data_IF_228625153278
#
_entry.id   IF_228625153278
#
_cell.length_a   1.000
_cell.length_b   1.000
_cell.length_c   1.000
_cell.angle_alpha   90.00
_cell.angle_beta   90.00
_cell.angle_gamma   90.00
#
_symmetry.space_group_name_H-M   'P 1'
#
loop_
_entity.id
_entity.type
_entity.pdbx_description
1 polymer ?
#
# COMPACT_ATOMS: atom_id res chain seq x y z
N UNK A 1 -20.51 -59.60 47.08
CA UNK A 1 -21.60 -58.61 46.51
C UNK A 1 -19.95 -57.63 46.41
N UNK A 2 -19.55 -57.94 45.34
CA UNK A 2 -18.86 -56.16 44.52
C UNK A 2 -17.67 -56.11 44.89
N UNK A 3 -16.83 -55.34 44.28
CA UNK A 3 -16.55 -55.23 42.90
C UNK A 3 -15.19 -54.53 42.46
N UNK A 4 -13.86 -54.94 42.59
CA UNK A 4 -13.42 -54.89 41.45
C UNK A 4 -12.79 -53.48 41.14
N UNK A 5 -11.40 -53.26 41.10
CA UNK A 5 -10.79 -52.44 40.10
C UNK A 5 -10.71 -51.09 40.48
N UNK A 6 -9.34 -50.36 41.64
CA UNK A 6 -8.84 -49.09 41.25
C UNK A 6 -7.74 -49.01 39.92
N UNK A 7 -8.06 -48.58 38.89
CA UNK A 7 -6.84 -48.54 37.58
C UNK A 7 -5.83 -47.09 38.09
N UNK A 8 -4.76 -46.73 37.70
CA UNK A 8 -4.03 -46.01 38.15
C UNK A 8 -4.32 -44.62 36.75
N UNK A 9 -4.26 -43.44 37.15
CA UNK A 9 -5.18 -42.59 36.44
C UNK A 9 -3.64 -42.20 35.61
N UNK A 10 -3.75 -42.37 34.17
CA UNK A 10 -3.39 -41.80 33.25
C UNK A 10 -2.96 -40.23 33.35
N UNK A 11 -1.11 -40.07 33.28
CA UNK A 11 -1.34 -38.75 33.38
C UNK A 11 -0.96 -38.30 31.74
N UNK A 12 -1.99 -36.92 32.08
CA UNK A 12 -2.13 -36.29 30.55
C UNK A 12 -1.47 -34.90 30.86
N UNK A 13 0.01 -35.21 29.89
CA UNK A 13 0.82 -33.97 29.88
C UNK A 13 0.14 -32.95 28.46
N UNK A 14 -0.70 -33.03 28.45
CA UNK A 14 -1.41 -31.98 27.20
C UNK A 14 -0.64 -30.75 27.24
N UNK A 15 1.19 -30.28 26.54
CA UNK A 15 1.76 -29.22 26.90
C UNK A 15 0.67 -28.48 25.27
N UNK A 16 0.16 -27.04 25.52
CA UNK A 16 -0.45 -26.09 24.42
C UNK A 16 1.08 -25.80 23.83
N UNK A 17 0.81 -26.07 22.57
CA UNK A 17 2.04 -25.93 21.48
C UNK A 17 1.52 -24.43 21.12
N UNK A 18 2.20 -23.59 21.35
CA UNK A 18 2.32 -22.10 21.20
C UNK A 18 2.36 -22.52 19.84
N UNK A 19 1.69 -22.45 18.86
CA UNK A 19 1.88 -21.84 17.70
C UNK A 19 2.73 -20.43 16.91
N UNK A 20 3.54 -19.78 17.31
CA UNK A 20 4.07 -19.23 17.03
C UNK A 20 3.97 -18.63 15.55
N UNK A 21 3.35 -18.03 15.17
CA UNK A 21 3.07 -17.81 13.45
C UNK A 21 4.34 -16.88 13.20
N UNK A 22 5.56 -16.98 13.18
CA UNK A 22 6.36 -16.27 12.75
C UNK A 22 5.73 -15.09 11.74
N UNK A 23 5.20 -14.17 11.85
CA UNK A 23 4.90 -13.04 11.27
C UNK A 23 6.82 -12.61 10.55
N UNK A 24 6.77 -13.45 9.72
CA UNK A 24 8.53 -13.14 9.08
C UNK A 24 8.89 -11.40 9.83
N UNK A 25 9.83 -11.29 10.54
CA UNK A 25 10.28 -10.50 11.00
C UNK A 25 11.78 -10.54 9.68
N UNK A 26 11.51 -10.00 8.26
CA UNK A 26 12.34 -9.62 7.23
C UNK A 26 12.02 -8.49 7.32
N UNK A 27 13.00 -7.57 7.63
CA UNK A 27 13.08 -6.18 7.11
C UNK A 27 12.91 -6.22 5.68
N UNK A 28 12.00 -5.69 5.29
CA UNK A 28 11.85 -5.00 3.94
C UNK A 28 13.20 -4.44 3.57
N UNK A 29 14.34 -4.15 2.44
CA UNK A 29 14.84 -3.43 1.84
C UNK A 29 14.29 -2.32 1.77
N UNK A 30 14.25 -1.00 2.07
CA UNK A 30 13.07 0.10 1.80
C UNK A 30 14.22 1.18 0.74
N UNK A 31 14.16 0.81 -0.37
CA UNK A 31 14.72 1.72 -1.30
C UNK A 31 13.85 2.56 -2.46
N UNK A 32 15.05 3.75 -2.81
CA UNK A 32 14.43 4.57 -4.00
C UNK A 32 13.73 3.82 -5.24
N UNK A 33 14.25 2.67 -5.27
CA UNK A 33 14.35 2.01 -6.32
C UNK A 33 12.71 1.47 -6.35
N UNK A 34 12.55 0.78 -5.32
CA UNK A 34 11.35 -0.57 -4.57
C UNK A 34 10.42 1.01 -4.51
N UNK A 35 10.52 1.54 -4.21
CA UNK A 35 9.50 2.77 -3.71
C UNK A 35 8.93 3.03 -4.88
N UNK A 36 9.73 3.36 -6.18
CA UNK A 36 9.49 3.86 -7.18
C UNK A 36 8.91 3.04 -8.26
N UNK A 37 9.55 1.49 -8.22
CA UNK A 37 8.61 0.44 -8.87
C UNK A 37 7.23 -0.10 -8.60
N UNK A 38 6.82 0.45 -6.92
CA UNK A 38 5.75 0.27 -6.44
C UNK A 38 4.62 1.24 -6.69
N UNK A 39 5.12 2.39 -6.56
CA UNK A 39 4.37 3.84 -5.97
C UNK A 39 3.56 4.05 -7.85
N UNK A 40 4.67 3.85 -8.90
CA UNK A 40 3.78 4.30 -10.26
C UNK A 40 2.83 3.15 -10.60
N UNK A 41 2.59 1.90 -10.29
CA UNK A 41 1.81 1.06 -11.11
C UNK A 41 0.38 0.85 -9.72
N UNK A 42 0.77 0.85 -8.41
CA UNK A 42 -0.04 1.41 -7.52
C UNK A 42 -0.90 2.60 -8.13
N UNK A 43 -0.58 4.17 -7.90
CA UNK A 43 -1.01 5.02 -8.68
C UNK A 43 -1.61 4.60 -10.15
N UNK A 44 -1.50 3.97 -10.76
CA UNK A 44 -2.50 3.94 -12.00
C UNK A 44 -3.29 3.03 -11.57
N UNK A 45 -3.65 2.05 -10.75
CA UNK A 45 -4.37 1.30 -10.40
C UNK A 45 -5.43 2.26 -9.93
N UNK A 46 -5.37 3.11 -9.04
CA UNK A 46 -6.06 4.09 -8.48
C UNK A 46 -6.64 5.04 -9.21
N UNK A 47 -5.63 5.72 -10.26
CA UNK A 47 -6.14 6.39 -11.43
C UNK A 47 -7.64 6.16 -12.38
N UNK A 48 -7.49 4.17 -12.60
CA UNK A 48 -8.31 3.64 -13.32
C UNK A 48 -9.52 3.30 -12.55
N UNK A 49 -9.49 3.11 -11.04
CA UNK A 49 -10.52 3.50 -10.48
C UNK A 49 -11.31 4.34 -10.17
N UNK A 50 -10.49 5.56 -9.90
CA UNK A 50 -11.49 6.88 -10.18
C UNK A 50 -12.38 7.10 -11.22
N UNK A 51 -11.46 6.85 -12.50
CA UNK A 51 -12.11 7.48 -13.46
C UNK A 51 -13.39 6.03 -13.96
N UNK A 52 -13.53 4.68 -13.59
CA UNK A 52 -14.60 4.05 -13.20
C UNK A 52 -15.74 4.61 -12.37
N UNK A 53 -15.24 5.10 -11.22
CA UNK A 53 -16.72 5.35 -10.41
C UNK A 53 -16.91 6.91 -10.71
N UNK A 54 -16.07 7.31 -11.70
CA UNK A 54 -16.71 8.64 -12.67
C UNK A 54 -17.63 8.50 -13.46
N UNK A 55 -18.12 6.99 -13.75
CA UNK A 55 -18.52 6.37 -14.98
C UNK A 55 -17.37 6.56 -16.47
N UNK A 56 -16.28 6.52 -16.12
CA UNK A 56 -15.24 6.93 -17.49
C UNK A 56 -14.72 5.59 -17.80
N UNK A 57 -14.97 5.18 -18.80
CA UNK A 57 -13.95 4.35 -19.90
C UNK A 57 -12.48 4.24 -19.82
N UNK A 58 -11.47 4.53 -18.76
CA UNK A 58 -10.23 4.66 -19.07
C UNK A 58 -9.19 3.74 -18.98
N UNK A 59 -8.85 2.84 -19.77
CA UNK A 59 -7.84 1.57 -19.76
C UNK A 59 -6.28 2.71 -20.07
N UNK A 60 -6.18 3.47 -20.54
CA UNK A 60 -5.43 3.54 -21.88
C UNK A 60 -4.31 4.61 -20.96
N UNK A 61 -4.62 6.04 -20.18
CA UNK A 61 -3.47 6.93 -20.15
C UNK A 61 -2.73 6.32 -19.25
N UNK A 62 -3.42 5.37 -18.28
CA UNK A 62 -2.52 5.25 -16.74
C UNK A 62 -1.53 4.21 -16.97
N UNK A 63 -1.48 3.19 -18.21
CA UNK A 63 -0.77 2.17 -18.09
C UNK A 63 0.60 2.19 -18.17
N UNK A 64 1.40 3.65 -18.46
CA UNK A 64 2.52 3.85 -18.59
C UNK A 64 2.89 4.73 -17.28
N UNK A 65 2.12 5.12 -16.02
CA UNK A 65 2.59 5.62 -14.99
C UNK A 65 3.70 5.11 -14.24
N UNK A 66 4.86 6.13 -14.45
CA UNK A 66 5.77 6.10 -13.52
C UNK A 66 5.95 6.66 -12.21
N UNK A 67 6.65 6.71 -11.25
CA UNK A 67 7.25 7.49 -10.15
C UNK A 67 8.88 7.59 -10.28
N UNK A 68 9.22 8.52 -9.50
CA UNK A 68 10.46 9.63 -9.20
C UNK A 68 10.42 9.81 -8.18
N UNK A 69 10.92 9.11 -6.98
CA UNK A 69 10.79 9.08 -5.55
C UNK A 69 12.50 9.54 -4.83
N UNK A 70 12.22 10.44 -3.67
CA UNK A 70 13.34 10.47 -3.00
C UNK A 70 12.99 10.89 -1.42
N UNK A 71 13.60 10.29 -0.23
CA UNK A 71 13.52 10.70 1.40
C UNK A 71 13.96 11.78 1.30
N UNK A 72 13.81 12.69 2.27
CA UNK A 72 14.62 14.54 2.97
C UNK A 72 14.86 14.84 1.62
N UNK A 73 15.95 15.32 2.17
CA UNK A 73 16.81 16.21 1.10
C UNK A 73 18.26 15.56 0.66
N UNK A 74 18.67 16.52 -0.28
CA UNK A 74 20.22 16.15 -1.16
C UNK A 74 21.06 15.10 0.01
N UNK A 75 21.48 15.80 1.33
CA UNK A 75 22.01 14.68 2.39
C UNK A 75 21.42 13.56 3.02
N UNK A 76 20.06 13.43 2.50
CA UNK A 76 19.84 11.97 3.25
C UNK A 76 19.32 10.90 2.13
N UNK A 77 20.27 9.82 2.88
CA UNK A 77 19.89 8.35 1.76
C UNK A 77 18.78 8.59 1.57
N UNK A 78 18.45 7.75 0.36
CA UNK A 78 17.17 6.93 -0.27
C UNK A 78 16.91 5.86 -0.16
N UNK A 79 17.03 5.19 1.57
CA UNK A 79 16.67 4.36 1.92
C UNK A 79 15.60 4.31 3.40
N UNK A 80 15.33 3.34 3.99
CA UNK A 80 14.56 3.12 5.31
C UNK A 80 13.13 3.70 5.11
N UNK A 81 12.70 3.69 6.40
CA UNK A 81 11.38 3.95 6.93
C UNK A 81 11.41 5.30 6.94
N UNK A 82 10.02 6.22 6.70
CA UNK A 82 9.82 7.56 7.45
C UNK A 82 8.92 8.32 6.74
N UNK A 83 8.28 9.35 6.94
CA UNK A 83 7.35 10.28 6.69
C UNK A 83 7.94 11.19 5.65
N UNK A 84 9.29 11.27 5.71
CA UNK A 84 9.76 12.29 4.32
C UNK A 84 9.59 12.00 3.37
N UNK A 85 9.43 10.61 2.41
CA UNK A 85 9.46 10.29 1.31
C UNK A 85 8.57 11.52 0.42
N UNK A 86 8.74 11.73 -0.69
CA UNK A 86 8.05 12.41 -2.07
C UNK A 86 8.51 11.28 -3.06
N UNK A 87 7.30 11.23 -3.69
CA UNK A 87 7.37 10.61 -4.75
C UNK A 87 6.36 11.64 -6.20
N UNK A 88 7.20 11.88 -6.74
CA UNK A 88 6.37 12.23 -8.05
C UNK A 88 6.02 11.40 -8.99
N UNK A 89 4.74 11.16 -9.66
CA UNK A 89 4.19 10.81 -10.65
C UNK A 89 3.91 11.03 -11.61
N UNK A 90 4.03 10.51 -13.25
CA UNK A 90 4.20 10.43 -14.29
C UNK A 90 3.14 9.79 -15.12
N UNK A 91 2.19 10.50 -16.16
CA UNK A 91 2.02 9.54 -16.75
C UNK A 91 0.79 10.61 -18.11
N UNK A 92 0.87 10.10 -19.31
CA UNK A 92 0.27 10.47 -20.15
C UNK A 92 -0.72 10.54 -20.03
N UNK A 93 -1.60 11.88 -20.63
CA UNK A 93 -2.94 11.87 -21.16
C UNK A 93 -3.09 12.70 -22.25
N UNK A 94 -3.91 12.39 -23.25
CA UNK A 94 -3.45 12.72 -24.88
C UNK A 94 -2.61 12.96 -25.50
N UNK A 95 -1.29 12.88 -25.21
CA UNK A 95 -0.01 13.06 -25.62
C UNK A 95 0.60 13.59 -24.97
N UNK A 96 0.36 14.44 -23.86
CA UNK A 96 0.67 15.21 -22.64
C UNK A 96 0.97 14.71 -21.64
N UNK A 97 2.44 14.86 -21.19
CA UNK A 97 3.35 14.47 -19.98
C UNK A 97 2.16 15.10 -18.63
N UNK A 98 1.57 14.53 -17.83
CA UNK A 98 1.03 15.05 -16.41
C UNK A 98 2.04 14.41 -15.86
N UNK A 99 1.90 15.61 -14.56
CA UNK A 99 3.00 15.08 -12.88
C UNK A 99 1.97 15.58 -11.57
N UNK A 100 2.12 14.99 -10.83
CA UNK A 100 1.77 14.76 -9.33
C UNK A 100 2.27 14.29 -8.93
N UNK A 101 2.83 15.35 -7.38
CA UNK A 101 3.35 15.08 -5.97
C UNK A 101 2.74 13.85 -4.97
N UNK A 102 3.38 13.27 -4.57
CA UNK A 102 2.74 12.90 -3.27
C UNK A 102 3.57 12.63 -2.32
N UNK A 103 3.02 12.73 -1.06
CA UNK A 103 3.71 12.44 0.36
C UNK A 103 3.27 11.23 0.92
N UNK A 104 4.53 10.64 1.13
CA UNK A 104 4.34 9.30 1.08
C UNK A 104 5.40 8.41 2.64
N UNK A 105 4.43 7.79 3.20
CA UNK A 105 5.12 7.36 4.64
C UNK A 105 4.75 6.15 4.61
N UNK A 106 5.97 5.45 4.78
CA UNK A 106 6.78 4.22 4.72
C UNK A 106 7.05 3.88 6.32
N UNK A 107 6.27 2.41 6.24
CA UNK A 107 6.55 1.89 7.73
C UNK A 107 7.65 0.72 7.30
N UNK A 108 8.18 0.24 8.50
CA UNK A 108 9.23 -0.46 8.52
C UNK A 108 9.05 -2.00 8.01
N UNK A 109 8.11 -2.17 7.74
CA UNK A 109 7.20 -3.60 7.29
C UNK A 109 7.11 -3.40 5.33
N UNK A 110 7.92 -2.07 5.48
CA UNK A 110 7.46 -1.70 3.54
C UNK A 110 5.85 -1.71 3.32
N UNK A 111 5.15 -1.55 4.21
CA UNK A 111 3.98 -0.76 4.10
C UNK A 111 3.89 0.45 3.99
N UNK A 112 3.48 1.10 2.53
CA UNK A 112 3.50 2.63 2.55
C UNK A 112 1.74 2.98 2.48
N UNK A 113 1.66 4.72 2.97
CA UNK A 113 0.54 5.58 2.33
C UNK A 113 0.79 6.61 1.66
N UNK A 114 0.35 6.97 0.31
CA UNK A 114 0.58 7.79 -0.12
C UNK A 114 -0.45 9.11 -0.39
N UNK A 115 -0.32 10.46 -0.36
CA UNK A 115 -1.27 11.38 -0.25
C UNK A 115 -1.01 12.49 -0.61
N UNK A 116 -2.07 12.30 -1.91
CA UNK A 116 -2.10 14.42 -3.16
C UNK A 116 -2.20 15.10 -2.00
N UNK A 117 -1.76 16.31 -2.40
CA UNK A 117 -2.81 17.37 -2.18
C UNK A 117 -3.75 17.93 -2.90
N UNK A 118 -5.04 18.25 -2.35
CA UNK A 118 -6.09 18.40 -2.22
C UNK A 118 -6.73 19.08 -3.73
N UNK A 119 -5.73 20.15 -3.62
CA UNK A 119 -5.49 21.18 -4.72
C UNK A 119 -5.50 20.50 -5.78
N UNK A 120 -4.17 19.43 -6.48
CA UNK A 120 -4.20 18.82 -7.49
C UNK A 120 -4.80 17.71 -7.67
N UNK A 121 -5.35 16.47 -6.41
CA UNK A 121 -5.86 15.33 -6.73
C UNK A 121 -7.78 15.32 -6.26
N UNK A 122 -7.91 16.49 -6.42
CA UNK A 122 -9.36 16.88 -5.91
C UNK A 122 -9.34 16.26 -4.30
N UNK A 123 -10.89 16.58 -3.95
CA UNK A 123 -11.17 15.93 -2.35
C UNK A 123 -11.44 15.03 -2.47
N UNK A 124 -11.36 14.95 -1.04
CA UNK A 124 -11.27 13.12 -0.62
C UNK A 124 -12.54 12.23 -0.77
N UNK A 125 -13.47 12.60 -1.08
CA UNK A 125 -14.39 12.46 -1.49
C UNK A 125 -15.11 12.86 -3.50
N UNK A 126 -15.20 11.96 -3.78
CA UNK A 126 -16.11 12.46 -5.30
C UNK A 126 -17.85 11.93 -5.16
N UNK A 127 -18.00 12.31 -6.49
CA UNK A 127 -19.83 12.00 -6.19
C UNK A 127 -19.95 11.30 -8.09
N UNK A 128 -20.55 9.79 -7.89
CA UNK A 128 -20.32 8.96 -8.91
C UNK A 128 -21.85 9.82 -9.85
N UNK A 129 -21.89 8.63 -10.91
CA UNK A 129 -22.74 9.38 -11.73
C UNK A 129 -24.34 8.82 -10.71
N UNK A 130 -24.39 8.11 -10.20
CA UNK A 130 -25.99 7.61 -9.37
C UNK A 130 -25.75 9.04 -8.23
N UNK A 131 -25.11 9.86 -8.18
CA UNK A 131 -24.64 11.08 -7.32
C UNK A 131 -24.15 10.26 -5.54
N UNK A 132 -23.80 8.93 -5.53
CA UNK A 132 -23.03 8.40 -4.08
C UNK A 132 -22.00 9.41 -4.00
N UNK A 133 -21.70 9.84 -2.70
CA UNK A 133 -20.72 9.99 -2.77
C UNK A 133 -19.23 8.98 -2.31
N UNK A 134 -18.27 8.96 -2.53
CA UNK A 134 -17.18 7.92 -2.95
C UNK A 134 -15.92 8.24 -2.72
N UNK A 135 -15.14 7.31 -1.77
CA UNK A 135 -13.72 8.10 -1.91
C UNK A 135 -12.99 7.97 -2.90
N UNK A 136 -12.24 9.25 -3.03
CA UNK A 136 -11.94 9.21 -4.18
C UNK A 136 -10.32 8.71 -4.24
N UNK A 137 -9.88 7.58 -4.66
CA UNK A 137 -8.57 6.59 -4.69
C UNK A 137 -7.12 6.87 -5.13
N UNK A 138 -7.61 8.40 -5.60
CA UNK A 138 -6.00 9.43 -6.03
C UNK A 138 -5.52 10.33 -5.00
N UNK A 139 -7.17 10.61 -3.60
CA UNK A 139 -6.26 11.49 -2.51
C UNK A 139 -5.09 10.68 -1.42
N UNK A 140 -5.54 9.46 -1.21
CA UNK A 140 -4.71 8.79 -0.57
C UNK A 140 -4.67 7.23 -1.19
N UNK A 141 -3.88 6.50 -1.12
CA UNK A 141 -3.92 5.42 -1.37
C UNK A 141 -2.48 4.25 -0.72
N UNK A 142 -2.64 3.42 -0.48
CA UNK A 142 -2.05 2.16 0.84
C UNK A 142 -0.96 1.45 -0.67
N UNK A 143 0.18 1.02 -0.44
CA UNK A 143 0.80 0.17 -0.93
C UNK A 143 1.92 -0.87 -0.37
N UNK A 144 2.30 -1.84 -0.47
CA UNK A 144 3.48 -2.53 0.29
C UNK A 144 4.40 -2.85 -0.81
N UNK A 145 5.61 -3.06 -0.63
CA UNK A 145 6.65 -3.31 -1.34
C UNK A 145 6.62 -4.45 -1.65
N UNK A 146 7.20 -5.03 -2.49
CA UNK A 146 7.10 -6.67 -2.69
C UNK A 146 8.32 -6.97 -2.60
N UNK A 147 8.00 -8.53 -1.85
CA UNK A 147 9.70 -8.67 -0.94
C UNK A 147 9.73 -9.41 -2.33
N UNK A 148 10.49 -9.70 -3.55
CA UNK A 148 10.74 -10.33 -4.61
C UNK A 148 12.21 -10.02 -4.81
#
# INVERSE_FOLDING_TARGET
MTSNRTRPLATLLTGAALLAASAGCGTVDITRVKLQDDVGPTYRNMYVLQHRLLGQDTDAPARLATAACAKGGPETPDEGPGDDWTCQVYWPVNGTLQTLSYEVQVKATGCYTAQGPAYNVGQQNLHDPDGRTVPNPLYAFDGCLNTG
#
